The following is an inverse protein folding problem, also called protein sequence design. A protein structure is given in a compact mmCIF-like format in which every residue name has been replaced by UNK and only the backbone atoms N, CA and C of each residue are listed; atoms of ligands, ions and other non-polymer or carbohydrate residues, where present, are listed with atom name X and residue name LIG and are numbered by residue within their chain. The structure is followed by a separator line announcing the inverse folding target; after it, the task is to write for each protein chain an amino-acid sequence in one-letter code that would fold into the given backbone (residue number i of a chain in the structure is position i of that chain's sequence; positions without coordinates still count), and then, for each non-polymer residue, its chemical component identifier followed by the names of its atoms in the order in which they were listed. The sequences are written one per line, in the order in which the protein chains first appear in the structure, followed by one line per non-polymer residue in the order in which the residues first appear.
data_IF_364922070461
#
_entry.id   IF_364922070461
#
_cell.length_a   1.000
_cell.length_b   1.000
_cell.length_c   1.000
_cell.angle_alpha   90.00
_cell.angle_beta   90.00
_cell.angle_gamma   90.00
#
_symmetry.space_group_name_H-M   'P 1'
#
loop_
_entity.id
_entity.type
_entity.pdbx_description
1 polymer ?
#
# COMPACT_ATOMS: atom_id res chain seq x y z
N UNK A 1 8.61 29.51 14.70
CA UNK A 1 8.85 29.35 13.00
C UNK A 1 8.90 28.04 12.59
N UNK A 2 7.81 27.25 12.26
CA UNK A 2 8.10 25.91 11.73
C UNK A 2 7.52 25.73 9.88
N UNK A 3 9.21 25.46 9.90
CA UNK A 3 8.64 25.29 7.83
C UNK A 3 8.12 24.75 7.64
N UNK A 4 6.99 25.09 7.40
CA UNK A 4 5.89 24.42 6.36
C UNK A 4 6.26 23.63 5.33
N UNK A 5 6.74 22.38 5.45
CA UNK A 5 7.21 21.35 4.20
C UNK A 5 6.27 21.18 3.09
N UNK A 6 5.22 21.92 2.30
CA UNK A 6 4.32 21.65 1.96
C UNK A 6 5.44 21.47 0.28
N UNK A 7 4.63 20.58 -0.17
CA UNK A 7 5.79 19.22 -0.80
C UNK A 7 5.55 20.56 -2.31
N UNK A 8 6.64 20.86 -2.89
CA UNK A 8 6.96 21.06 -4.36
C UNK A 8 6.59 20.24 -5.50
N UNK A 9 6.62 18.52 -5.01
CA UNK A 9 6.15 17.05 -5.71
C UNK A 9 5.10 17.12 -6.11
N UNK A 10 4.23 17.60 -5.81
CA UNK A 10 2.69 17.31 -6.24
C UNK A 10 2.27 18.31 -7.46
N UNK A 11 2.82 18.76 -7.87
CA UNK A 11 2.99 19.33 -9.14
C UNK A 11 3.68 18.55 -10.67
N UNK A 12 4.48 17.26 -10.17
CA UNK A 12 5.44 16.80 -11.01
C UNK A 12 4.05 15.15 -11.09
N UNK A 13 3.99 14.63 -9.94
CA UNK A 13 3.11 13.37 -10.19
C UNK A 13 1.59 13.34 -10.76
N UNK A 14 1.34 14.50 -11.03
CA UNK A 14 -0.13 14.83 -11.75
C UNK A 14 -1.35 14.18 -11.52
N UNK A 15 -2.49 13.99 -12.24
CA UNK A 15 -3.86 13.65 -11.86
C UNK A 15 -4.01 12.01 -11.16
N UNK A 16 -4.47 11.52 -10.35
CA UNK A 16 -4.95 10.14 -9.85
C UNK A 16 -5.62 9.51 -11.50
N UNK A 17 -4.73 8.36 -11.53
CA UNK A 17 -5.88 8.05 -12.64
C UNK A 17 -6.75 6.60 -12.18
N UNK A 18 -7.99 7.31 -12.01
CA UNK A 18 -9.23 6.48 -12.00
C UNK A 18 -9.70 5.05 -12.35
N UNK A 19 -8.81 5.19 -13.66
CA UNK A 19 -9.37 3.76 -14.27
C UNK A 19 -8.21 3.34 -14.00
N UNK A 20 -6.79 3.18 -14.21
CA UNK A 20 -6.64 2.43 -13.37
C UNK A 20 -6.14 1.87 -11.68
N UNK A 21 -7.14 2.66 -11.19
CA UNK A 21 -7.21 2.47 -9.82
C UNK A 21 -8.74 1.57 -9.65
N UNK A 22 -9.53 1.63 -10.64
CA UNK A 22 -10.56 0.68 -10.74
C UNK A 22 -10.56 -0.50 -11.21
N UNK A 23 -8.97 -0.92 -11.80
CA UNK A 23 -9.42 -1.68 -12.53
C UNK A 23 -8.13 -2.65 -11.69
N UNK A 24 -7.08 -2.32 -10.63
CA UNK A 24 -6.49 -2.73 -9.74
C UNK A 24 -7.74 -3.48 -8.35
N UNK A 25 -8.50 -2.23 -7.81
CA UNK A 25 -9.76 -2.59 -7.02
C UNK A 25 -10.49 -4.19 -7.64
N UNK A 26 -10.50 -3.95 -8.88
CA UNK A 26 -11.33 -5.66 -9.20
C UNK A 26 -10.46 -6.67 -9.41
N UNK A 27 -9.09 -6.29 -9.54
CA UNK A 27 -8.34 -7.63 -9.99
C UNK A 27 -7.64 -7.95 -8.72
N UNK A 28 -7.78 -7.30 -7.38
CA UNK A 28 -7.93 -7.18 -6.38
C UNK A 28 -8.39 -8.46 -5.65
N UNK A 29 -10.10 -8.12 -5.92
CA UNK A 29 -10.98 -9.04 -5.48
C UNK A 29 -10.63 -10.51 -5.95
N UNK A 30 -9.82 -10.88 -6.54
CA UNK A 30 -9.61 -12.50 -7.49
C UNK A 30 -8.69 -13.06 -6.63
N UNK A 31 -8.13 -12.36 -5.67
CA UNK A 31 -7.20 -12.57 -4.47
C UNK A 31 -7.70 -12.97 -3.55
N UNK A 32 -7.35 -14.46 -2.86
CA UNK A 32 -7.99 -14.64 -1.72
C UNK A 32 -7.97 -14.24 -0.22
N UNK A 33 -7.15 -13.40 -0.14
CA UNK A 33 -6.84 -12.35 1.07
C UNK A 33 -7.71 -11.08 1.47
N UNK A 34 -8.21 -11.12 -0.35
CA UNK A 34 -8.98 -9.42 -0.32
C UNK A 34 -10.06 -9.67 -0.04
N UNK A 35 -10.87 -9.18 0.79
CA UNK A 35 -12.20 -9.12 1.26
C UNK A 35 -12.97 -8.45 0.12
N UNK A 36 -12.47 -6.88 0.18
CA UNK A 36 -13.25 -5.62 -0.86
C UNK A 36 -12.41 -5.10 -0.90
N UNK A 37 -12.66 -3.78 -2.47
CA UNK A 37 -12.11 -2.60 -1.99
C UNK A 37 -13.12 -1.42 -2.44
N UNK A 38 -12.64 -0.22 -2.31
CA UNK A 38 -13.44 1.03 -2.23
C UNK A 38 -12.37 2.18 -2.56
N UNK A 39 -12.98 3.20 -3.32
CA UNK A 39 -12.84 4.68 -3.56
C UNK A 39 -13.36 5.30 -2.19
N UNK A 40 -11.68 5.83 -1.85
CA UNK A 40 -12.55 7.28 -0.29
C UNK A 40 -11.92 8.57 -1.08
N UNK A 41 -12.38 9.28 -0.53
CA UNK A 41 -13.77 9.06 0.03
C UNK A 41 -15.00 8.69 -0.57
N UNK A 42 -14.97 8.48 -1.51
CA UNK A 42 -16.24 7.95 -2.43
C UNK A 42 -15.67 7.53 -3.85
N UNK A 43 -16.52 7.18 -4.33
CA UNK A 43 -16.60 7.08 -6.13
C UNK A 43 -16.68 7.81 -6.90
N UNK A 44 -17.00 9.07 -6.37
CA UNK A 44 -17.67 10.72 -7.43
C UNK A 44 -16.48 11.46 -7.75
N UNK A 45 -15.47 11.44 -6.22
CA UNK A 45 -14.53 12.08 -6.14
C UNK A 45 -13.25 11.55 -5.50
N UNK A 46 -12.78 10.19 -6.10
CA UNK A 46 -12.02 9.78 -5.49
C UNK A 46 -10.48 10.08 -5.38
N UNK A 47 -9.86 9.93 -3.85
CA UNK A 47 -8.49 10.33 -3.76
C UNK A 47 -7.44 9.02 -3.12
N UNK A 48 -7.86 8.03 -3.02
CA UNK A 48 -7.11 6.75 -2.84
C UNK A 48 -8.59 5.41 -3.21
N UNK A 49 -7.64 4.52 -3.77
CA UNK A 49 -8.38 3.30 -3.77
C UNK A 49 -7.21 2.37 -2.51
N UNK A 50 -8.53 1.85 -1.47
CA UNK A 50 -8.52 1.20 -0.50
C UNK A 50 -8.66 -0.29 -0.45
N UNK A 51 -8.10 -0.99 -0.55
CA UNK A 51 -8.31 -2.45 -0.86
C UNK A 51 -8.45 -2.91 0.90
N UNK A 52 -9.34 -3.87 1.50
CA UNK A 52 -9.73 -4.46 2.47
C UNK A 52 -9.12 -5.54 2.63
N UNK A 53 -8.31 -6.18 3.67
CA UNK A 53 -7.60 -7.61 3.44
C UNK A 53 -8.95 -8.27 4.51
N UNK A 54 -9.41 -9.65 4.18
CA UNK A 54 -10.04 -10.17 5.01
C UNK A 54 -9.20 -10.82 6.79
N UNK A 55 -9.85 -10.26 7.68
CA UNK A 55 -9.58 -10.57 9.13
C UNK A 55 -9.25 -11.89 9.41
N UNK A 56 -10.18 -12.96 8.69
CA UNK A 56 -10.02 -14.24 8.95
C UNK A 56 -8.43 -14.82 8.32
N UNK A 57 -8.17 -13.89 7.61
CA UNK A 57 -6.14 -14.43 6.87
C UNK A 57 -5.52 -14.19 8.08
N UNK A 58 -5.72 -12.99 9.12
CA UNK A 58 -4.52 -12.96 10.22
C UNK A 58 -5.15 -13.62 11.64
N UNK A 59 -4.10 -13.63 12.51
CA UNK A 59 -4.39 -13.65 13.50
C UNK A 59 -4.99 -12.53 14.49
N UNK A 60 -5.49 -13.21 15.81
CA UNK A 60 -6.37 -11.88 16.98
C UNK A 60 -5.49 -10.94 16.74
N UNK A 61 -3.83 -10.74 17.06
CA UNK A 61 -3.29 -9.69 17.21
C UNK A 61 -3.88 -8.55 16.46
N UNK A 62 -4.07 -9.01 14.98
CA UNK A 62 -4.29 -7.77 13.76
C UNK A 62 -5.89 -7.73 13.96
N UNK A 63 -6.29 -6.39 14.58
CA UNK A 63 -7.53 -5.88 14.27
C UNK A 63 -8.11 -5.86 12.73
N UNK A 64 -7.25 -5.30 11.74
CA UNK A 64 -7.63 -5.10 10.72
C UNK A 64 -6.27 -4.78 9.60
N UNK A 65 -6.31 -4.87 8.52
CA UNK A 65 -4.97 -4.57 7.31
C UNK A 65 -5.93 -3.75 6.24
N UNK A 66 -5.13 -3.10 5.73
CA UNK A 66 -5.48 -2.89 4.40
C UNK A 66 -4.21 -2.67 3.72
N UNK A 67 -4.81 -2.14 2.50
CA UNK A 67 -3.34 -1.39 1.16
C UNK A 67 -4.30 0.08 0.95
N UNK A 68 -3.64 0.74 0.85
CA UNK A 68 -4.50 2.30 0.23
C UNK A 68 -3.32 2.32 -1.31
N UNK A 69 -3.62 2.44 -2.04
CA UNK A 69 -3.31 2.47 -3.28
C UNK A 69 -3.67 4.23 -4.01
N UNK A 70 -2.63 4.74 -4.30
CA UNK A 70 -2.66 5.95 -5.33
C UNK A 70 -2.14 5.94 -6.81
N UNK A 71 -2.87 6.13 -7.99
CA UNK A 71 -1.98 6.00 -9.23
C UNK A 71 -2.55 7.15 -9.56
N UNK A 72 -1.54 7.59 -10.43
CA UNK A 72 -1.34 8.59 -11.55
C UNK A 72 -1.24 8.41 -12.57
N UNK A 73 -1.37 9.50 -13.53
CA UNK A 73 -1.40 9.55 -15.01
C UNK A 73 -0.22 9.54 -15.68
N UNK A 74 0.82 9.74 -14.69
CA UNK A 74 2.07 9.61 -14.84
C UNK A 74 2.73 8.49 -14.97
N UNK A 75 2.03 7.16 -14.21
CA UNK A 75 2.84 6.24 -13.89
C UNK A 75 3.23 6.00 -12.83
N UNK A 76 3.54 7.29 -11.95
CA UNK A 76 3.37 7.53 -10.62
C UNK A 76 2.43 6.55 -9.68
N UNK A 77 3.37 6.26 -8.40
CA UNK A 77 2.09 5.71 -7.38
C UNK A 77 2.60 5.26 -6.02
N UNK A 78 1.93 5.58 -4.99
CA UNK A 78 1.75 5.09 -3.60
C UNK A 78 0.96 3.83 -3.56
N UNK A 79 1.43 2.65 -2.92
CA UNK A 79 1.13 1.86 -2.11
C UNK A 79 1.69 1.50 -0.98
N UNK A 80 0.78 2.17 -0.02
CA UNK A 80 0.71 1.41 1.54
C UNK A 80 -0.24 0.42 2.00
N UNK A 81 0.75 -0.44 2.52
CA UNK A 81 -0.13 -1.27 3.64
C UNK A 81 0.15 -1.18 4.92
N UNK A 82 -0.98 -1.30 5.72
CA UNK A 82 -1.19 -1.04 7.20
C UNK A 82 -2.22 -2.47 7.63
N UNK A 83 -1.24 -2.15 8.94
CA UNK A 83 -2.14 -3.44 9.88
C UNK A 83 -2.74 -2.71 11.28
N UNK A 84 -3.39 -2.74 11.56
CA UNK A 84 -3.60 -1.56 12.92
C UNK A 84 -4.01 -3.19 14.25
N UNK A 85 -2.72 -2.81 15.21
CA UNK A 85 -2.53 -3.37 16.27
C UNK A 85 -2.98 -3.23 17.58
N UNK A 86 -4.45 -2.55 17.23
CA UNK A 86 -5.16 -1.83 18.59
C UNK A 86 -4.70 -0.70 18.76
N UNK A 87 -3.35 -0.16 20.16
CA UNK A 87 -2.62 0.85 20.03
C UNK A 87 -1.38 1.35 19.23
N UNK A 88 -0.87 0.41 18.11
CA UNK A 88 0.04 0.34 17.50
C UNK A 88 -0.30 0.52 15.69
N UNK A 89 0.79 0.34 15.26
CA UNK A 89 0.73 -0.19 13.79
C UNK A 89 1.24 -0.94 13.40
N UNK A 90 1.63 -1.55 12.39
CA UNK A 90 2.48 -2.07 11.09
C UNK A 90 2.11 -1.78 10.30
N UNK A 91 3.22 -1.29 9.31
CA UNK A 91 3.16 -0.55 7.77
C UNK A 91 4.50 -0.52 7.44
N UNK A 92 4.14 -0.39 5.73
CA UNK A 92 5.34 -0.64 4.75
C UNK A 92 4.72 -0.06 3.41
N UNK A 93 5.52 1.22 2.53
CA UNK A 93 5.55 1.51 1.32
C UNK A 93 5.62 1.34 0.37
N UNK A 94 5.47 1.27 -0.61
CA UNK A 94 5.95 1.30 -1.82
C UNK A 94 5.54 2.48 -2.64
N UNK A 95 6.92 3.33 -3.10
CA UNK A 95 6.50 4.81 -3.85
C UNK A 95 7.68 4.81 -5.11
N UNK A 96 6.56 5.23 -6.01
CA UNK A 96 7.22 5.92 -7.69
C UNK A 96 7.09 7.27 -7.57
N UNK A 97 7.81 7.89 -7.65
CA UNK A 97 8.10 9.42 -8.01
C UNK A 97 9.02 10.15 -8.45
N UNK A 98 9.15 11.29 -9.04
CA UNK A 98 10.58 11.77 -9.29
C UNK A 98 10.84 11.98 -7.56
N UNK A 99 12.54 12.22 -7.26
CA UNK A 99 12.77 12.62 -5.90
C UNK A 99 14.28 12.59 -6.03
N UNK A 100 15.20 13.86 -6.31
CA UNK A 100 16.85 14.03 -6.24
C UNK A 100 17.07 13.28 -6.19
N UNK A 101 17.13 12.80 -4.46
CA UNK A 101 18.25 12.26 -3.30
C UNK A 101 17.63 10.60 -3.55
N UNK A 102 17.10 10.08 -3.99
CA UNK A 102 16.54 8.89 -4.10
C UNK A 102 16.30 8.04 -5.70
N UNK A 103 16.18 6.84 -5.71
CA UNK A 103 15.76 6.06 -6.48
C UNK A 103 14.19 6.44 -6.88
N UNK A 104 14.17 6.83 -8.23
CA UNK A 104 12.60 6.88 -8.69
C UNK A 104 11.61 5.81 -8.52
N UNK A 105 11.84 4.58 -7.86
CA UNK A 105 11.18 3.42 -7.09
C UNK A 105 11.84 3.25 -5.45
N UNK A 106 11.24 3.24 -4.42
CA UNK A 106 11.56 3.24 -3.44
C UNK A 106 11.04 2.73 -2.35
N UNK A 107 11.13 1.58 -1.25
CA UNK A 107 10.66 1.45 -0.14
C UNK A 107 10.92 2.32 0.96
N UNK A 108 9.54 2.38 1.49
CA UNK A 108 9.94 2.60 2.99
C UNK A 108 9.75 0.92 4.23
N UNK A 109 10.37 0.39 4.85
CA UNK A 109 10.30 -0.92 5.21
C UNK A 109 9.22 -0.53 6.74
N UNK A 110 8.72 -1.95 6.96
CA UNK A 110 8.16 -2.21 8.26
C UNK A 110 9.13 -1.99 9.40
N UNK A 111 8.48 -1.93 10.42
CA UNK A 111 7.20 -1.61 10.87
C UNK A 111 6.75 -0.36 10.73
N UNK A 112 7.78 0.94 10.76
CA UNK A 112 6.99 2.02 10.53
C UNK A 112 6.65 3.15 9.40
N UNK A 113 7.88 2.76 8.09
CA UNK A 113 7.58 3.27 7.18
C UNK A 113 8.93 3.68 7.14
N UNK A 114 9.62 3.74 7.93
CA UNK A 114 10.61 5.40 8.61
C UNK A 114 12.15 5.13 7.81
N UNK A 115 12.43 3.93 7.11
CA UNK A 115 13.56 3.80 6.12
C UNK A 115 13.24 4.03 4.92
N UNK A 116 14.50 4.07 3.61
CA UNK A 116 14.13 4.32 2.57
C UNK A 116 15.07 3.04 1.65
N UNK A 117 14.91 2.14 1.04
CA UNK A 117 15.24 1.29 0.15
C UNK A 117 14.89 1.05 -1.27
N UNK A 118 15.97 -0.15 -2.17
CA UNK A 118 15.55 0.16 -3.73
C UNK A 118 14.23 -0.56 -3.62
N UNK A 119 13.23 -0.12 -4.46
CA UNK A 119 11.59 -0.92 -4.47
C UNK A 119 12.54 -1.95 -5.58
N UNK A 120 11.87 -3.69 -5.53
CA UNK A 120 11.66 -4.04 -6.52
C UNK A 120 10.43 -4.14 -7.34
N UNK A 121 9.38 -3.20 -7.27
CA UNK A 121 8.38 -3.18 -7.85
C UNK A 121 8.44 -2.45 -9.40
N UNK A 122 7.53 -3.30 -10.08
CA UNK A 122 7.38 -2.86 -11.71
C UNK A 122 7.09 -1.26 -11.74
N UNK A 123 6.88 -1.57 -13.17
CA UNK A 123 5.56 -0.19 -13.64
C UNK A 123 4.68 -0.48 -13.77
N UNK A 124 3.97 -2.00 -14.91
CA UNK A 124 2.91 -1.96 -15.13
C UNK A 124 2.05 -2.28 -13.95
N UNK A 125 1.01 -1.78 -13.60
CA UNK A 125 0.02 -1.41 -12.49
C UNK A 125 -0.26 -3.05 -11.81
N UNK A 126 -0.60 -4.03 -12.77
CA UNK A 126 -1.08 -5.54 -12.14
C UNK A 126 0.01 -6.28 -11.47
N UNK A 127 1.13 -5.79 -12.06
CA UNK A 127 2.52 -6.44 -11.71
C UNK A 127 3.00 -6.41 -10.38
N UNK A 128 2.34 -4.51 -10.46
CA UNK A 128 2.82 -3.74 -8.85
C UNK A 128 1.42 -4.55 -7.64
N UNK A 129 0.46 -4.25 -8.08
CA UNK A 129 -0.34 -5.14 -7.47
C UNK A 129 -0.20 -6.66 -7.14
N UNK A 130 0.37 -7.82 -7.91
CA UNK A 130 -0.15 -8.89 -7.22
C UNK A 130 1.92 -8.66 -6.64
N UNK A 131 2.73 -8.11 -6.55
CA UNK A 131 3.58 -8.26 -6.04
C UNK A 131 3.65 -8.31 -4.85
N UNK A 132 2.57 -6.67 -4.39
CA UNK A 132 2.19 -6.50 -3.10
C UNK A 132 1.78 -7.32 -2.54
N UNK A 133 0.17 -7.92 -3.16
CA UNK A 133 -0.42 -8.97 -2.56
C UNK A 133 0.54 -10.29 -1.88
N UNK A 134 1.67 -10.49 -2.80
CA UNK A 134 2.33 -11.67 -2.44
C UNK A 134 3.32 -11.76 -1.51
N UNK A 135 3.43 -10.33 -1.02
CA UNK A 135 4.89 -9.76 0.17
C UNK A 135 3.47 -9.94 1.04
N UNK A 136 2.52 -9.33 1.17
CA UNK A 136 1.23 -9.57 2.35
C UNK A 136 0.81 -10.95 2.75
N UNK A 137 0.85 -12.12 1.90
CA UNK A 137 1.03 -13.61 2.00
C UNK A 137 1.65 -13.65 2.62
N UNK A 138 2.93 -13.59 2.33
CA UNK A 138 4.07 -14.05 2.90
C UNK A 138 4.52 -13.25 4.28
N UNK A 139 3.91 -12.14 4.43
CA UNK A 139 3.96 -11.44 5.74
C UNK A 139 2.64 -12.39 6.97
N UNK A 140 1.51 -12.67 6.29
CA UNK A 140 0.74 -13.31 6.94
C UNK A 140 0.82 -14.71 7.48
N UNK A 141 1.60 -15.84 6.68
CA UNK A 141 2.45 -16.89 7.11
C UNK A 141 3.43 -16.59 7.95
N UNK A 142 4.14 -15.53 8.01
CA UNK A 142 5.04 -15.49 8.93
C UNK A 142 4.62 -14.81 10.65
N UNK A 143 3.27 -14.24 10.72
CA UNK A 143 2.45 -13.47 11.53
C UNK A 143 2.30 -14.92 12.18
N UNK A 144 1.87 -15.97 11.38
CA UNK A 144 1.27 -17.00 11.90
C UNK A 144 2.19 -18.15 12.55
N UNK A 145 3.35 -18.56 11.85
CA UNK A 145 4.51 -18.91 12.32
C UNK A 145 5.04 -18.15 13.57
N UNK A 146 5.05 -17.18 13.97
CA UNK A 146 5.46 -16.13 15.10
C UNK A 146 4.21 -16.66 16.41
N UNK A 147 3.04 -16.64 16.10
CA UNK A 147 2.39 -16.70 16.64
C UNK A 147 2.03 -18.04 17.29
N UNK A 148 2.55 -19.49 16.42
CA UNK A 148 2.21 -20.38 16.72
C UNK A 148 3.58 -21.46 17.70
N UNK A 149 5.03 -20.48 17.20
CA UNK A 149 5.73 -20.24 18.06
C UNK A 149 5.98 -19.63 19.12
N UNK A 150 5.03 -19.09 19.94
CA UNK A 150 4.91 -18.11 21.01
C UNK A 150 4.08 -19.15 21.91
N UNK A 151 3.58 -19.73 21.76
CA UNK A 151 2.59 -20.73 22.47
C UNK A 151 3.29 -21.95 22.84
#
# INVERSE_FOLDING_TARGET
MSDDDTPDDATETGCLDRTTMRTLGRRAETHPLVDSWRFEPDRLSPRSLVISLASTAYPHTVDSARIEVHWFVTGDYYVHYVEDLGTARFQCRWDRHPKTDAPKRHFHPPPDANGVESSPLGEHHLDVLFSVLDWVAERVERLHNESNSGA
#
